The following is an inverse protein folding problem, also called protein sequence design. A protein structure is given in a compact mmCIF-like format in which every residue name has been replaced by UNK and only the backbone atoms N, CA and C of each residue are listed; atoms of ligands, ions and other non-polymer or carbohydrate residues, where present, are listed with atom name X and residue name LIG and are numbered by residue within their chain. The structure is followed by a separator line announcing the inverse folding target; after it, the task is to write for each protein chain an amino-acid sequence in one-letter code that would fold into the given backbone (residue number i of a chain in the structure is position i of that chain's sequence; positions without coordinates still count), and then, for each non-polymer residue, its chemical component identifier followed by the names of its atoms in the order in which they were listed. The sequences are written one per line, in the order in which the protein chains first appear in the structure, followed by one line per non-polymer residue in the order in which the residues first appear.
data_IF_959067161163
#
_entry.id   IF_959067161163
#
_cell.length_a   1.000
_cell.length_b   1.000
_cell.length_c   1.000
_cell.angle_alpha   90.00
_cell.angle_beta   90.00
_cell.angle_gamma   90.00
#
_symmetry.space_group_name_H-M   'P 1'
#
loop_
_entity.id
_entity.type
_entity.pdbx_description
1 polymer ?
#
# COMPACT_ATOMS: atom_id res chain seq x y z
N UNK A 1 -40.86 -6.88 0.43
CA UNK A 1 -39.52 -8.14 0.87
C UNK A 1 -39.20 -9.55 -0.19
N UNK A 2 -38.67 -8.86 -1.18
CA UNK A 2 -37.92 -7.78 -1.54
C UNK A 2 -36.47 -8.64 -1.66
N UNK A 3 -35.17 -8.61 -2.66
CA UNK A 3 -34.67 -9.40 -3.01
C UNK A 3 -33.31 -8.76 -2.67
N UNK A 4 -33.25 -8.65 -1.22
CA UNK A 4 -31.68 -8.00 -0.52
C UNK A 4 -30.60 -9.11 0.11
N UNK A 5 -31.30 -10.26 0.38
CA UNK A 5 -29.85 -10.94 1.08
C UNK A 5 -29.02 -11.67 0.43
N UNK A 6 -28.92 -11.97 -0.88
CA UNK A 6 -28.12 -12.50 -1.58
C UNK A 6 -27.02 -11.98 -1.26
N UNK A 7 -26.23 -10.85 -1.89
CA UNK A 7 -25.32 -10.20 -2.03
C UNK A 7 -24.44 -10.03 -1.15
N UNK A 8 -24.73 -9.77 0.34
CA UNK A 8 -23.86 -9.88 1.77
C UNK A 8 -23.15 -11.48 1.89
N UNK A 9 -23.97 -12.49 0.99
CA UNK A 9 -23.32 -14.05 1.90
C UNK A 9 -22.01 -13.76 0.39
N UNK A 10 -21.69 -13.41 -0.87
CA UNK A 10 -20.61 -13.67 -1.43
C UNK A 10 -19.14 -13.27 -1.33
N UNK A 11 -19.68 -11.72 -0.57
CA UNK A 11 -18.23 -11.27 0.12
C UNK A 11 -17.55 -11.67 1.25
N UNK A 12 -18.24 -12.35 2.28
CA UNK A 12 -16.99 -13.49 3.10
C UNK A 12 -16.23 -14.60 2.63
N UNK A 13 -17.16 -15.09 1.47
CA UNK A 13 -16.22 -16.42 0.86
C UNK A 13 -15.29 -16.09 0.21
N UNK A 14 -14.66 -14.89 0.21
CA UNK A 14 -13.48 -14.85 -0.85
C UNK A 14 -12.61 -14.90 0.42
N UNK A 15 -12.49 -15.02 1.88
CA UNK A 15 -11.51 -14.96 3.19
C UNK A 15 -10.62 -16.32 3.63
N UNK A 16 -12.03 -17.11 3.14
CA UNK A 16 -11.74 -18.49 3.67
C UNK A 16 -11.09 -19.46 3.22
N UNK A 17 -10.33 -19.08 2.08
CA UNK A 17 -9.44 -19.81 0.86
C UNK A 17 -7.83 -19.83 0.87
N UNK A 18 -6.97 -19.24 2.20
CA UNK A 18 -5.77 -18.60 2.29
C UNK A 18 -5.09 -19.56 3.49
N UNK A 19 -5.80 -19.85 4.21
CA UNK A 19 -4.99 -20.86 5.36
C UNK A 19 -5.70 -22.18 6.05
N UNK A 20 -5.24 -23.07 4.73
CA UNK A 20 -5.35 -24.44 5.34
C UNK A 20 -3.82 -25.00 3.99
N UNK A 21 -3.38 -25.80 4.54
CA UNK A 21 -2.15 -26.66 3.66
C UNK A 21 -1.29 -25.87 3.06
N UNK A 22 0.16 -25.02 3.80
CA UNK A 22 1.33 -25.25 3.08
C UNK A 22 1.88 -25.33 4.18
N UNK A 23 1.94 -26.47 5.30
CA UNK A 23 3.41 -26.31 6.22
C UNK A 23 4.13 -27.61 5.90
N UNK A 24 4.81 -27.50 4.47
CA UNK A 24 5.71 -28.42 4.29
C UNK A 24 6.21 -28.31 3.37
N UNK A 25 8.02 -28.49 3.32
CA UNK A 25 9.23 -28.85 1.86
C UNK A 25 9.61 -27.21 1.32
N UNK A 26 9.98 -26.74 1.99
CA UNK A 26 11.28 -25.62 1.30
C UNK A 26 12.39 -26.58 0.71
N UNK A 27 12.02 -26.76 -0.68
CA UNK A 27 12.99 -28.19 -1.65
C UNK A 27 12.33 -28.08 -3.49
N UNK A 28 11.16 -27.44 -3.44
CA UNK A 28 10.16 -27.90 -4.97
C UNK A 28 10.52 -27.20 -6.22
N UNK A 29 11.28 -26.22 -5.73
CA UNK A 29 10.79 -24.63 -7.62
C UNK A 29 12.32 -24.94 -8.01
N UNK A 30 12.98 -25.99 -8.83
CA UNK A 30 14.42 -25.56 -9.53
C UNK A 30 14.19 -26.81 -10.66
N UNK A 31 12.98 -27.00 -10.97
CA UNK A 31 12.99 -28.49 -12.37
C UNK A 31 11.68 -28.04 -12.89
N UNK A 32 11.42 -26.89 -13.52
CA UNK A 32 10.45 -27.05 -14.56
C UNK A 32 10.29 -25.83 -15.57
N UNK A 33 11.25 -25.29 -16.39
CA UNK A 33 11.02 -26.21 -18.07
C UNK A 33 11.78 -25.69 -18.78
N UNK A 34 12.76 -26.16 -19.91
CA UNK A 34 13.79 -25.31 -21.05
C UNK A 34 13.35 -25.49 -21.99
N UNK A 35 12.75 -24.07 -22.70
CA UNK A 35 12.41 -23.64 -23.70
C UNK A 35 13.29 -24.40 -24.70
N UNK A 36 13.04 -24.94 -25.79
CA UNK A 36 14.05 -24.96 -27.41
C UNK A 36 13.56 -23.79 -27.79
N UNK A 37 15.24 -23.72 -28.09
CA UNK A 37 14.97 -22.47 -29.79
C UNK A 37 14.34 -23.14 -30.83
N UNK A 38 13.37 -22.53 -31.35
CA UNK A 38 12.53 -22.05 -32.61
C UNK A 38 12.68 -21.45 -33.27
N UNK A 39 13.44 -21.38 -34.35
CA UNK A 39 13.77 -20.16 -35.45
C UNK A 39 12.48 -19.82 -36.41
N UNK A 40 12.08 -18.78 -36.95
CA UNK A 40 11.50 -18.04 -37.81
C UNK A 40 10.40 -17.37 -37.93
N UNK A 41 9.73 -15.85 -37.97
CA UNK A 41 8.37 -15.31 -37.72
C UNK A 41 9.62 -14.21 -37.95
N UNK A 42 9.22 -13.19 -39.07
CA UNK A 42 9.27 -11.41 -38.89
C UNK A 42 7.99 -11.11 -38.75
N UNK A 43 8.03 -10.44 -37.14
CA UNK A 43 6.79 -9.93 -36.61
C UNK A 43 7.42 -8.74 -35.59
N UNK A 44 7.20 -8.03 -35.81
CA UNK A 44 7.38 -6.38 -35.25
C UNK A 44 6.40 -6.72 -33.58
N UNK A 45 8.00 -6.46 -32.41
CA UNK A 45 7.02 -6.82 -31.75
C UNK A 45 6.49 -5.94 -30.82
N UNK A 46 5.40 -5.30 -31.00
CA UNK A 46 4.97 -3.95 -29.97
C UNK A 46 4.11 -4.54 -28.96
N UNK A 47 4.66 -4.65 -27.75
CA UNK A 47 4.38 -4.79 -26.63
C UNK A 47 5.71 -4.62 -25.29
N UNK A 48 5.25 -3.36 -24.74
CA UNK A 48 4.93 -3.12 -23.51
C UNK A 48 4.11 -1.46 -23.37
N UNK A 49 2.98 -1.19 -22.60
CA UNK A 49 2.30 0.29 -22.57
C UNK A 49 3.33 0.02 -20.94
N UNK A 50 4.74 0.16 -21.10
CA UNK A 50 5.41 0.95 -19.26
C UNK A 50 5.26 1.85 -18.89
N UNK A 51 5.00 1.67 -17.82
CA UNK A 51 4.29 2.87 -17.11
C UNK A 51 5.27 3.81 -16.68
N UNK A 52 5.78 4.93 -16.90
CA UNK A 52 6.50 5.67 -16.43
C UNK A 52 6.37 5.86 -15.19
N UNK A 53 7.16 5.32 -14.12
CA UNK A 53 7.03 5.71 -12.36
C UNK A 53 8.82 6.60 -11.79
N UNK A 54 8.38 7.32 -10.89
CA UNK A 54 9.68 7.58 -10.40
C UNK A 54 9.21 7.01 -8.76
N UNK A 55 10.34 6.65 -8.22
CA UNK A 55 10.37 5.77 -6.80
C UNK A 55 11.42 7.18 -5.99
N UNK A 56 10.90 7.13 -5.07
CA UNK A 56 11.56 7.83 -4.04
C UNK A 56 12.02 7.12 -2.76
N UNK A 57 13.15 7.05 -2.40
CA UNK A 57 13.71 6.09 -1.46
C UNK A 57 13.58 6.49 0.09
N UNK A 58 12.68 5.99 0.93
CA UNK A 58 12.73 6.02 2.27
C UNK A 58 13.96 5.59 3.31
N UNK A 59 14.24 6.15 4.09
CA UNK A 59 15.00 5.82 5.03
C UNK A 59 14.75 4.17 5.18
N UNK A 60 15.71 2.88 5.43
CA UNK A 60 15.31 1.46 5.77
C UNK A 60 15.57 1.29 7.17
N UNK A 61 14.64 1.89 7.68
CA UNK A 61 14.43 1.41 9.33
C UNK A 61 12.94 0.87 9.56
N UNK A 62 12.50 0.89 10.89
CA UNK A 62 11.08 0.75 10.95
C UNK A 62 10.16 1.26 11.11
N UNK A 63 10.47 2.42 10.78
CA UNK A 63 9.41 3.84 9.81
C UNK A 63 8.97 3.42 8.22
N UNK A 64 9.68 2.67 7.60
CA UNK A 64 9.98 2.50 6.03
C UNK A 64 8.17 2.97 5.79
N UNK A 65 7.49 2.26 5.93
CA UNK A 65 6.04 2.47 5.64
C UNK A 65 5.16 3.70 6.24
N UNK A 66 5.43 4.09 7.51
CA UNK A 66 4.80 5.34 8.15
C UNK A 66 5.85 6.76 6.96
N UNK A 67 6.92 6.54 6.73
CA UNK A 67 7.71 7.52 6.17
C UNK A 67 7.37 8.07 4.44
N UNK A 68 6.60 6.60 4.30
CA UNK A 68 6.15 6.32 2.59
C UNK A 68 5.01 7.39 2.75
N UNK A 69 3.78 6.70 2.99
CA UNK A 69 2.81 7.54 3.25
C UNK A 69 2.56 8.60 3.94
N UNK A 70 3.52 8.82 4.85
CA UNK A 70 3.82 10.99 5.04
C UNK A 70 4.04 11.51 3.88
N UNK A 71 5.14 11.01 3.27
CA UNK A 71 5.61 11.49 2.21
C UNK A 71 5.08 11.41 0.59
N UNK A 72 4.26 10.40 0.51
CA UNK A 72 2.84 10.16 -0.24
C UNK A 72 1.96 11.04 -0.27
N UNK A 73 1.48 11.62 1.40
CA UNK A 73 0.44 12.56 1.33
C UNK A 73 1.00 13.88 1.27
N UNK A 74 2.23 14.49 1.29
CA UNK A 74 2.86 15.45 1.25
C UNK A 74 2.59 15.92 -0.04
N UNK A 75 3.21 14.79 -1.31
CA UNK A 75 3.50 14.97 -2.34
C UNK A 75 1.73 14.85 -3.15
N UNK A 76 1.32 13.99 -2.25
CA UNK A 76 -0.86 14.08 -3.29
C UNK A 76 -1.15 15.62 -2.81
N UNK A 77 -0.69 16.08 -2.03
CA UNK A 77 -1.63 17.32 -0.97
C UNK A 77 -0.79 18.77 -1.64
N UNK A 78 0.56 18.50 -2.66
CA UNK A 78 1.68 19.59 -3.01
C UNK A 78 2.04 20.44 -1.93
N UNK A 79 2.61 19.66 -0.66
CA UNK A 79 2.94 20.28 0.70
C UNK A 79 4.45 19.69 0.39
N UNK A 80 5.62 21.10 1.23
CA UNK A 80 6.77 20.48 0.97
C UNK A 80 7.10 19.37 1.49
N UNK A 81 7.97 18.43 0.81
CA UNK A 81 8.24 16.90 1.72
C UNK A 81 9.70 17.22 2.97
N UNK A 82 9.34 16.87 3.52
CA UNK A 82 10.24 17.42 5.39
C UNK A 82 11.47 16.42 4.77
N UNK A 83 12.37 17.15 5.56
CA UNK A 83 13.84 16.86 6.19
C UNK A 83 13.62 15.26 6.59
N UNK A 84 14.47 14.17 6.68
CA UNK A 84 14.86 12.55 6.98
C UNK A 84 14.13 13.36 8.47
N UNK A 85 14.67 14.02 9.08
CA UNK A 85 14.13 14.36 10.94
C UNK A 85 12.79 14.47 11.11
N UNK A 86 12.11 15.46 10.20
CA UNK A 86 10.96 16.03 10.52
C UNK A 86 9.60 14.75 9.58
N UNK A 87 10.38 14.00 8.45
CA UNK A 87 9.85 12.90 8.03
C UNK A 87 9.71 11.90 8.94
N UNK A 88 10.58 11.69 9.85
CA UNK A 88 10.51 10.63 10.99
C UNK A 88 9.64 11.04 12.42
N UNK A 89 9.88 12.29 12.74
CA UNK A 89 8.39 12.61 13.71
C UNK A 89 7.28 12.57 13.43
N UNK A 90 6.91 12.68 12.09
CA UNK A 90 5.72 12.73 10.93
C UNK A 90 4.81 11.06 10.85
N UNK A 91 6.18 10.52 10.98
CA UNK A 91 5.76 9.05 10.50
C UNK A 91 5.86 8.48 11.88
N UNK A 92 6.18 8.55 13.12
CA UNK A 92 5.84 8.58 14.50
C UNK A 92 4.62 8.60 15.02
N UNK A 93 3.87 9.84 14.47
CA UNK A 93 3.18 10.50 15.16
C UNK A 93 1.76 9.95 14.25
N UNK A 94 2.10 9.38 12.58
CA UNK A 94 1.40 8.96 11.86
C UNK A 94 0.77 7.25 12.50
N UNK A 95 2.25 6.84 12.82
CA UNK A 95 2.05 5.40 13.78
C UNK A 95 1.52 5.61 15.18
N UNK A 96 1.22 6.33 15.74
CA UNK A 96 0.23 6.16 17.06
C UNK A 96 -1.13 6.38 16.08
N UNK A 97 -1.64 7.38 15.61
CA UNK A 97 -2.73 7.80 14.85
C UNK A 97 -3.12 6.35 14.38
N UNK A 98 -2.34 5.79 14.26
CA UNK A 98 -2.73 4.25 12.95
C UNK A 98 -2.83 3.69 14.36
N UNK A 99 -2.17 3.29 15.32
CA UNK A 99 -2.83 2.70 16.84
C UNK A 99 -3.88 3.24 17.30
N UNK A 100 -4.39 3.74 17.13
CA UNK A 100 -5.48 4.60 17.78
C UNK A 100 -6.58 4.06 17.56
N UNK A 101 -6.78 4.15 15.95
CA UNK A 101 -7.86 3.81 14.76
C UNK A 101 -7.90 2.48 14.96
N UNK A 102 -6.84 1.11 15.27
CA UNK A 102 -6.58 -0.19 14.66
C UNK A 102 -7.40 -0.38 16.33
N UNK A 103 -6.79 0.65 17.27
CA UNK A 103 -7.78 -0.20 18.82
C UNK A 103 -9.52 0.38 18.55
N UNK A 104 -10.07 1.10 17.94
CA UNK A 104 -10.69 1.65 18.09
C UNK A 104 -11.90 0.41 16.91
N UNK A 105 -11.44 0.04 16.10
CA UNK A 105 -11.46 -0.83 14.78
C UNK A 105 -11.12 -2.54 15.33
N UNK A 106 -11.00 -2.38 16.73
CA UNK A 106 -10.72 -3.95 17.22
C UNK A 106 -11.77 -5.24 16.26
N UNK A 107 -12.62 -5.11 15.97
CA UNK A 107 -13.33 -5.91 15.75
C UNK A 107 -13.40 -6.40 14.54
N UNK A 108 -13.07 -5.52 13.43
CA UNK A 108 -12.72 -5.55 11.98
C UNK A 108 -11.22 -6.59 12.14
N UNK A 109 -10.31 -6.99 13.00
CA UNK A 109 -9.10 -7.93 12.97
C UNK A 109 -9.68 -9.72 13.89
N UNK A 110 -11.15 -9.60 14.69
CA UNK A 110 -11.02 -10.60 14.99
C UNK A 110 -11.20 -11.59 14.23
N UNK A 111 -11.09 -11.20 13.17
CA UNK A 111 -10.63 -13.35 12.11
C UNK A 111 -9.32 -12.75 11.57
N UNK A 112 -8.44 -11.61 12.08
CA UNK A 112 -7.09 -12.45 11.70
C UNK A 112 -6.24 -12.67 12.23
N UNK A 113 -4.76 -13.56 12.09
CA UNK A 113 -4.07 -14.13 12.70
C UNK A 113 -3.09 -13.31 13.21
N UNK A 114 -3.10 -12.10 14.16
CA UNK A 114 -2.24 -11.59 15.03
C UNK A 114 -1.82 -12.04 15.92
N UNK A 115 -2.14 -12.67 16.08
CA UNK A 115 -1.50 -13.13 17.80
C UNK A 115 -2.77 -12.24 18.50
N UNK A 116 -1.73 -12.09 19.89
CA UNK A 116 -2.75 -11.72 21.21
C UNK A 116 -2.78 -10.00 20.19
N UNK A 117 -4.01 -9.38 20.46
CA UNK A 117 -4.50 -8.11 19.69
C UNK A 117 -3.21 -6.80 20.76
N UNK A 118 -4.04 -7.00 22.49
CA UNK A 118 -2.88 -6.09 22.61
C UNK A 118 -1.59 -6.03 23.31
N UNK A 119 -0.83 -7.60 22.62
CA UNK A 119 0.87 -7.70 22.26
C UNK A 119 0.75 -6.99 20.91
N UNK A 120 0.12 -6.96 20.37
CA UNK A 120 0.53 -7.07 18.66
C UNK A 120 0.54 -5.08 18.71
N UNK A 121 -0.33 -4.25 19.26
CA UNK A 121 -0.88 -3.35 19.49
C UNK A 121 0.33 -2.60 19.86
N UNK A 122 0.46 -3.10 21.44
CA UNK A 122 1.79 -2.72 21.88
C UNK A 122 2.90 -2.92 21.65
N UNK A 123 3.72 -3.89 20.68
CA UNK A 123 4.72 -4.40 19.63
C UNK A 123 4.99 -3.07 18.90
N UNK A 124 3.89 -3.22 18.06
CA UNK A 124 3.93 -2.00 16.80
C UNK A 124 4.07 -0.82 17.15
N UNK A 125 3.81 -0.22 18.64
CA UNK A 125 4.05 1.11 19.03
C UNK A 125 5.60 1.25 19.35
N UNK A 126 6.65 0.35 19.21
CA UNK A 126 7.83 0.48 18.84
C UNK A 126 8.05 1.18 17.33
N UNK A 127 9.06 2.24 17.09
CA UNK A 127 9.55 2.51 16.17
C UNK A 127 10.31 2.20 15.13
N UNK A 128 10.88 1.11 15.56
CA UNK A 128 11.60 -0.41 14.89
C UNK A 128 10.57 -0.90 14.43
N UNK A 129 9.93 -1.57 14.82
CA UNK A 129 8.58 -1.97 14.15
C UNK A 129 8.13 -1.93 12.95
N UNK A 130 8.18 -3.19 11.79
CA UNK A 130 7.39 -2.91 10.74
C UNK A 130 5.71 -3.20 10.80
N UNK A 131 5.26 -1.90 10.41
CA UNK A 131 4.08 -1.96 9.50
C UNK A 131 4.02 -2.85 8.52
N UNK A 132 2.43 -2.98 8.66
CA UNK A 132 1.97 -4.16 7.09
C UNK A 132 0.93 -3.66 6.82
N UNK A 133 0.03 -4.84 6.46
CA UNK A 133 -1.32 -4.34 6.11
C UNK A 133 -2.26 -3.56 6.48
N UNK A 134 -2.81 -4.35 8.34
CA UNK A 134 -3.22 -3.62 9.44
C UNK A 134 -3.06 -2.08 9.35
N UNK A 135 -2.07 -1.76 9.20
CA UNK A 135 -1.46 -0.85 9.38
C UNK A 135 -1.91 0.25 8.21
N UNK A 136 -1.76 -0.06 6.69
CA UNK A 136 -1.96 0.30 5.82
C UNK A 136 -3.61 0.47 5.50
N UNK A 137 -4.34 -1.01 6.26
CA UNK A 137 -6.17 -0.13 6.17
C UNK A 137 -6.11 0.92 6.68
N UNK A 138 -5.95 0.94 8.51
CA UNK A 138 -5.94 1.63 9.25
C UNK A 138 -5.38 3.65 9.22
N UNK A 139 -4.31 3.45 8.28
CA UNK A 139 -3.62 4.75 7.70
C UNK A 139 -4.41 5.08 6.78
N UNK A 140 -5.67 4.38 5.61
CA UNK A 140 -6.47 4.55 5.16
C UNK A 140 -7.35 5.33 5.55
N UNK A 141 -7.59 4.81 6.86
CA UNK A 141 -8.71 5.66 7.24
C UNK A 141 -8.51 6.70 8.10
N UNK A 142 -7.60 7.22 8.75
CA UNK A 142 -6.68 8.49 9.47
C UNK A 142 -6.40 9.15 8.22
N UNK A 143 -5.62 8.88 7.59
CA UNK A 143 -5.69 10.03 6.28
C UNK A 143 -7.07 10.42 5.39
N UNK A 144 -7.69 9.47 5.87
CA UNK A 144 -9.17 9.76 4.63
C UNK A 144 -8.59 9.42 3.23
N UNK A 145 -7.69 9.08 2.59
CA UNK A 145 -7.50 8.69 1.38
C UNK A 145 -6.72 7.26 0.66
N UNK A 146 -7.32 7.22 0.06
CA UNK A 146 -6.51 5.69 -0.41
C UNK A 146 -5.61 5.14 -0.84
N UNK A 147 -5.02 4.14 -0.30
CA UNK A 147 -3.56 3.84 -0.30
C UNK A 147 -3.21 2.73 -1.20
N UNK A 148 -2.55 2.85 -2.36
CA UNK A 148 -2.21 1.58 -3.40
C UNK A 148 -0.94 0.78 -3.09
N UNK A 149 -0.80 -0.28 -2.95
CA UNK A 149 0.78 -1.11 -3.08
C UNK A 149 0.85 -1.79 -4.15
N UNK A 150 2.19 -1.64 -4.45
CA UNK A 150 2.53 -1.88 -5.73
C UNK A 150 3.61 -2.56 -5.26
N UNK A 151 4.23 -3.78 -6.35
CA UNK A 151 5.46 -4.37 -6.71
C UNK A 151 6.44 -3.85 -7.75
N UNK A 152 7.13 -4.29 -8.01
CA UNK A 152 8.15 -4.76 -9.73
C UNK A 152 8.19 -5.69 -10.05
N UNK A 153 7.97 -6.78 -10.59
CA UNK A 153 7.53 -7.84 -10.94
C UNK A 153 9.24 -8.58 -11.64
N UNK A 154 10.02 -9.02 -10.93
CA UNK A 154 11.32 -9.43 -11.26
C UNK A 154 11.76 -10.11 -12.76
N UNK A 155 10.59 -10.43 -13.45
CA UNK A 155 10.86 -10.94 -14.63
C UNK A 155 10.23 -9.94 -16.00
N UNK A 156 9.49 -9.12 -15.61
CA UNK A 156 9.17 -8.45 -16.61
C UNK A 156 9.82 -6.84 -16.37
N UNK A 157 9.39 -6.32 -15.21
CA UNK A 157 10.37 -5.08 -14.77
C UNK A 157 8.36 -4.19 -14.56
N UNK A 158 7.97 -5.06 -15.22
CA UNK A 158 6.39 -4.54 -14.90
C UNK A 158 6.16 -4.26 -13.50
N UNK A 159 4.97 -2.79 -13.19
CA UNK A 159 5.03 -2.43 -11.67
C UNK A 159 3.58 -2.65 -11.79
N UNK A 160 2.86 -3.92 -10.66
CA UNK A 160 1.78 -4.35 -10.90
C UNK A 160 1.29 -3.90 -9.15
N UNK A 161 -0.29 -3.40 -9.59
CA UNK A 161 -0.52 -3.18 -8.27
C UNK A 161 -1.33 -4.41 -7.57
N UNK A 162 -0.98 -4.72 -6.14
CA UNK A 162 -1.16 -5.97 -5.17
C UNK A 162 -2.64 -5.80 -4.33
N UNK A 163 -2.71 -4.55 -3.86
CA UNK A 163 -3.76 -4.05 -3.07
C UNK A 163 -4.12 -2.97 -3.22
N UNK A 164 -5.55 -2.73 -2.87
CA UNK A 164 -5.16 -1.30 -2.47
C UNK A 164 -6.65 -1.28 -1.28
N UNK A 165 -6.39 0.20 -0.46
CA UNK A 165 -6.84 0.44 0.64
C UNK A 165 -7.66 1.72 0.62
N UNK A 166 -8.74 1.61 1.59
CA UNK A 166 -9.44 3.35 1.62
C UNK A 166 -10.52 3.62 0.41
N UNK A 167 -11.03 2.73 -0.35
CA UNK A 167 -11.41 3.21 -2.20
C UNK A 167 -12.75 3.84 -1.48
N UNK A 168 -13.24 3.88 -0.69
CA UNK A 168 -14.13 4.60 0.32
C UNK A 168 -13.99 5.83 -0.10
N UNK A 169 -12.90 6.77 -0.15
CA UNK A 169 -12.32 7.78 -0.30
C UNK A 169 -11.75 8.47 -1.41
N UNK A 170 -11.95 7.73 -2.73
CA UNK A 170 -11.19 7.91 -3.60
C UNK A 170 -12.12 8.83 -4.69
N UNK A 171 -13.21 9.26 -4.79
CA UNK A 171 -13.81 10.53 -5.52
C UNK A 171 -13.71 12.05 -5.02
N UNK A 172 -13.45 12.17 -3.34
CA UNK A 172 -12.36 13.25 -3.40
C UNK A 172 -11.13 13.22 -2.82
N UNK A 173 -10.18 11.91 -3.14
CA UNK A 173 -8.51 11.89 -2.76
C UNK A 173 -7.96 11.35 -3.65
N UNK A 174 -6.77 11.66 -4.14
CA UNK A 174 -5.61 11.19 -4.97
C UNK A 174 -5.06 9.96 -4.29
N UNK A 175 -4.72 8.92 -4.87
CA UNK A 175 -4.13 7.64 -4.01
C UNK A 175 -3.24 8.10 -4.03
N UNK A 176 -2.73 8.05 -2.94
CA UNK A 176 -0.78 7.71 -1.98
C UNK A 176 -1.13 6.31 -2.86
N UNK A 177 0.44 6.16 -3.72
CA UNK A 177 1.33 4.94 -3.93
C UNK A 177 2.57 4.99 -3.44
N UNK A 178 2.76 3.02 -2.86
CA UNK A 178 3.84 2.78 -2.15
C UNK A 178 4.25 1.93 -2.62
N UNK A 179 5.39 1.70 -3.26
CA UNK A 179 6.20 0.54 -3.75
C UNK A 179 6.52 -0.41 -2.78
N UNK A 180 6.09 -1.54 -2.56
CA UNK A 180 6.84 -2.87 -1.75
C UNK A 180 7.72 -3.15 -2.40
N UNK A 181 8.86 -3.57 -1.63
CA UNK A 181 10.48 -4.20 -2.24
C UNK A 181 10.84 -5.39 -1.71
N UNK A 182 11.65 -6.13 -1.74
CA UNK A 182 11.58 -7.18 -0.96
C UNK A 182 12.58 -7.03 0.53
N UNK A 183 12.61 -7.94 1.34
CA UNK A 183 12.88 -7.68 2.60
C UNK A 183 11.83 -7.00 3.62
N UNK A 184 10.34 -6.69 2.89
CA UNK A 184 9.72 -5.91 3.51
C UNK A 184 9.31 -4.48 3.58
N UNK A 185 10.42 -3.96 3.14
CA UNK A 185 10.85 -2.45 2.66
C UNK A 185 9.58 -1.26 1.97
N UNK A 186 9.41 -0.66 2.05
CA UNK A 186 8.14 0.18 1.88
C UNK A 186 8.71 1.80 0.98
N UNK A 187 8.65 2.54 0.22
CA UNK A 187 9.21 3.27 -0.37
C UNK A 187 8.11 4.19 -1.47
N UNK A 188 8.27 5.80 -1.90
CA UNK A 188 7.11 6.32 -2.27
C UNK A 188 7.13 6.36 -3.69
N UNK A 189 5.94 5.96 -4.06
CA UNK A 189 5.63 5.53 -6.09
C UNK A 189 5.37 6.82 -6.28
N UNK A 190 5.46 7.58 -7.36
CA UNK A 190 5.31 8.58 -8.39
C UNK A 190 4.90 7.97 -9.48
N UNK A 191 3.54 7.39 -9.76
CA UNK A 191 3.08 7.71 -11.23
C UNK A 191 3.05 8.59 -12.21
N UNK A 192 4.39 8.38 -13.22
CA UNK A 192 4.30 9.30 -14.04
C UNK A 192 3.66 9.42 -15.25
N UNK A 193 2.51 9.54 -14.99
CA UNK A 193 1.17 9.81 -16.25
C UNK A 193 1.43 10.64 -16.96
N UNK A 194 2.17 10.54 -18.46
CA UNK A 194 2.23 11.51 -19.18
C UNK A 194 1.70 11.61 -21.04
N UNK A 195 0.40 10.39 -21.23
CA UNK A 195 0.06 10.29 -22.36
C UNK A 195 -1.09 10.68 -22.38
N UNK A 196 -1.54 12.18 -23.08
CA UNK A 196 -2.30 12.99 -23.39
C UNK A 196 -3.33 13.57 -21.60
N UNK A 197 -2.72 14.68 -21.73
CA UNK A 197 -3.09 15.88 -20.62
C UNK A 197 -4.42 16.30 -21.34
N UNK A 198 -5.51 16.18 -20.26
CA UNK A 198 -6.82 17.25 -20.41
C UNK A 198 -7.43 17.42 -19.36
N UNK A 199 -7.35 18.63 -18.46
CA UNK A 199 -8.10 19.06 -18.05
C UNK A 199 -9.42 18.66 -17.02
N UNK A 200 -9.23 18.52 -15.45
CA UNK A 200 -10.36 19.28 -14.68
C UNK A 200 -9.20 19.68 -13.78
N UNK A 201 -9.98 19.74 -12.31
CA UNK A 201 -10.80 21.12 -12.14
C UNK A 201 -10.15 21.57 -10.67
N UNK A 202 -10.35 22.98 -10.30
CA UNK A 202 -9.90 23.54 -9.07
C UNK A 202 -11.01 22.97 -7.90
N UNK A 203 -11.05 22.92 -6.52
CA UNK A 203 -10.87 23.69 -4.86
C UNK A 203 -10.51 22.29 -4.40
N UNK A 204 -9.49 22.28 -3.25
CA UNK A 204 -9.59 23.20 -1.84
C UNK A 204 -10.90 22.56 -0.87
N UNK A 205 -10.34 21.57 0.15
CA UNK A 205 -10.08 21.33 1.70
C UNK A 205 -9.13 20.41 2.61
N UNK A 206 -7.92 20.65 2.13
CA UNK A 206 -7.15 19.97 3.44
C UNK A 206 -6.58 20.22 4.54
N UNK A 207 -7.24 21.10 5.46
CA UNK A 207 -7.39 22.12 6.48
C UNK A 207 -6.68 21.08 7.66
N UNK A 208 -6.74 20.32 8.08
CA UNK A 208 -6.78 19.55 9.34
C UNK A 208 -5.32 18.69 9.35
N UNK A 209 -4.16 18.85 8.46
CA UNK A 209 -2.85 18.73 8.18
C UNK A 209 -2.23 19.70 8.75
N UNK A 210 -2.25 20.44 8.05
CA UNK A 210 -1.26 22.47 7.86
C UNK A 210 -1.74 22.79 9.68
N UNK A 211 -1.94 22.27 10.91
CA UNK A 211 -1.88 22.82 12.13
C UNK A 211 -0.67 22.12 13.25
N UNK A 212 -0.23 20.83 12.58
CA UNK A 212 0.83 20.03 13.07
C UNK A 212 2.08 20.63 12.27
N UNK A 213 2.09 21.01 11.09
CA UNK A 213 3.25 21.34 10.50
C UNK A 213 3.93 22.88 10.85
N UNK A 214 3.03 23.80 11.22
CA UNK A 214 2.97 25.09 11.84
C UNK A 214 3.15 25.69 12.80
N UNK A 215 3.69 24.61 13.96
CA UNK A 215 3.85 24.77 15.49
C UNK A 215 5.66 24.55 15.46
#
# INVERSE_FOLDING_TARGET
MEETDMFIVLSVMSVFFCYGLVYLSVTALMSYVRPKLGSGGNGVAVAANSIAYKTTIVRPDGRCLFRALVHGACSSSGWVIPDDCREGELADDLRARVLDELARRRDEFSQWDLGDFDEYVKRMQNPTEWGGEPELLMASHVLQTPICVFIVESNSGDLINISNYGQEYAEDNKPIKVLFRDYGHYDVLEILSDINCQKFGNHEFTKEIGYALAS
#
